data_IF_380696253581
#
_entry.id   IF_380696253581
#
_cell.length_a   1.000
_cell.length_b   1.000
_cell.length_c   1.000
_cell.angle_alpha   90.00
_cell.angle_beta   90.00
_cell.angle_gamma   90.00
#
_symmetry.space_group_name_H-M   'P 1'
#
loop_
_entity.id
_entity.type
_entity.pdbx_description
1 polymer ?
#
# COMPACT_ATOMS: atom_id res chain seq x y z
N UNK A 1 -9.55 4.96 -11.60
CA UNK A 1 -9.51 5.42 -12.94
C UNK A 1 -9.76 3.33 -13.45
N UNK A 2 -11.33 3.04 -13.57
CA UNK A 2 -11.11 1.80 -13.79
C UNK A 2 -11.12 1.62 -15.43
N UNK A 3 -10.71 2.86 -16.04
CA UNK A 3 -10.19 2.48 -17.92
C UNK A 3 -9.25 1.96 -17.81
N UNK A 4 -8.24 2.31 -17.16
CA UNK A 4 -7.09 1.40 -17.04
C UNK A 4 -7.03 0.15 -17.22
N UNK A 5 -7.82 -0.67 -16.91
CA UNK A 5 -7.91 -2.15 -17.36
C UNK A 5 -8.70 -2.59 -18.07
N UNK A 6 -9.31 -1.54 -19.02
CA UNK A 6 -9.78 -1.77 -20.00
C UNK A 6 -9.58 -0.81 -21.80
N UNK A 7 -8.88 -0.02 -21.54
CA UNK A 7 -8.02 0.87 -22.06
C UNK A 7 -7.05 1.42 -21.53
N UNK A 8 -5.47 0.99 -21.90
CA UNK A 8 -4.15 1.41 -21.41
C UNK A 8 -3.86 2.32 -22.98
N UNK A 9 -3.50 3.36 -22.71
CA UNK A 9 -2.87 4.30 -22.96
C UNK A 9 -1.91 4.21 -23.55
N UNK A 10 -1.30 4.70 -25.14
CA UNK A 10 -0.28 4.14 -25.74
C UNK A 10 0.75 5.44 -25.95
N UNK A 11 0.42 6.71 -25.57
CA UNK A 11 0.71 7.93 -25.35
C UNK A 11 0.60 8.58 -23.86
N UNK A 12 1.11 9.85 -24.31
CA UNK A 12 1.80 10.63 -23.13
C UNK A 12 -0.09 11.98 -22.86
N UNK A 13 -0.55 11.94 -24.10
CA UNK A 13 -1.45 12.77 -24.44
C UNK A 13 -2.68 11.68 -24.36
N UNK A 14 -2.93 10.67 -24.48
CA UNK A 14 -3.99 9.82 -24.34
C UNK A 14 -4.30 9.66 -22.69
N UNK A 15 -2.85 9.62 -22.07
CA UNK A 15 -2.94 9.48 -20.53
C UNK A 15 -3.14 10.74 -19.99
N UNK A 16 -3.16 11.70 -20.58
CA UNK A 16 -3.32 13.14 -19.88
C UNK A 16 -4.70 13.42 -20.05
N UNK A 17 -5.60 13.09 -21.33
CA UNK A 17 -6.74 12.88 -21.56
C UNK A 17 -7.46 12.31 -20.92
N UNK A 18 -7.25 10.96 -20.64
CA UNK A 18 -7.59 10.44 -20.05
C UNK A 18 -7.90 10.21 -18.26
N UNK A 19 -7.27 11.10 -17.68
CA UNK A 19 -6.94 11.36 -16.33
C UNK A 19 -8.02 12.74 -16.41
N UNK A 20 -7.91 13.53 -17.53
CA UNK A 20 -9.13 14.72 -17.40
C UNK A 20 -9.79 14.11 -17.36
N UNK A 21 -10.59 12.79 -18.57
CA UNK A 21 -11.79 12.96 -18.34
C UNK A 21 -12.19 12.38 -17.17
N UNK A 22 -11.41 11.54 -16.33
CA UNK A 22 -11.70 10.54 -15.13
C UNK A 22 -11.52 11.66 -14.03
N UNK A 23 -12.07 13.17 -14.06
CA UNK A 23 -10.95 14.09 -12.96
C UNK A 23 -11.87 13.83 -11.65
N UNK A 24 -12.99 13.73 -11.95
CA UNK A 24 -14.21 13.37 -10.28
C UNK A 24 -13.85 12.38 -9.93
N UNK A 25 -13.27 11.26 -10.79
CA UNK A 25 -12.87 10.16 -9.97
C UNK A 25 -11.62 10.28 -9.29
N UNK A 26 -10.63 10.99 -9.63
CA UNK A 26 -9.42 10.73 -8.83
C UNK A 26 -9.39 12.60 -7.80
N UNK A 27 -9.01 11.66 -6.80
CA UNK A 27 -8.49 12.43 -5.62
C UNK A 27 -7.66 12.22 -5.11
N UNK A 28 -7.43 13.62 -4.88
CA UNK A 28 -5.46 13.74 -4.11
C UNK A 28 -4.38 13.35 -5.13
N UNK A 29 -4.74 12.93 -6.54
CA UNK A 29 -4.02 12.97 -7.45
C UNK A 29 -3.98 14.05 -8.71
N UNK A 30 -3.14 14.82 -9.11
CA UNK A 30 -3.32 15.34 -10.58
C UNK A 30 -2.24 15.36 -11.89
N UNK A 31 -1.94 15.40 -13.10
CA UNK A 31 -1.19 14.56 -13.33
C UNK A 31 -1.05 16.05 -14.49
N UNK A 32 -0.50 16.89 -14.68
CA UNK A 32 0.63 18.06 -15.97
C UNK A 32 1.57 17.57 -16.91
N UNK A 33 1.92 18.18 -17.80
CA UNK A 33 2.83 17.72 -18.66
C UNK A 33 3.94 16.69 -18.16
N UNK A 34 4.30 17.57 -17.34
CA UNK A 34 6.08 16.67 -17.22
C UNK A 34 6.04 16.94 -15.50
N UNK A 35 4.98 17.06 -14.41
CA UNK A 35 4.41 16.57 -13.21
C UNK A 35 3.19 15.84 -12.80
N UNK A 36 3.43 15.70 -11.11
CA UNK A 36 2.45 15.05 -10.80
C UNK A 36 2.34 15.51 -9.76
N UNK A 37 1.02 16.02 -9.01
CA UNK A 37 1.06 16.18 -7.88
C UNK A 37 0.29 15.17 -6.93
N UNK A 38 0.69 14.84 -5.80
CA UNK A 38 0.09 14.29 -4.74
C UNK A 38 -0.55 15.47 -3.67
N UNK A 39 -1.72 15.39 -3.14
CA UNK A 39 -2.37 16.28 -2.25
C UNK A 39 -2.89 14.99 -1.24
N UNK A 40 -2.31 15.58 -0.29
CA UNK A 40 -2.65 14.27 1.29
C UNK A 40 -3.26 15.53 2.04
N UNK A 41 -4.71 14.72 2.52
CA UNK A 41 -4.69 15.55 3.51
C UNK A 41 -4.11 15.91 4.74
N UNK A 42 -3.87 16.91 5.27
CA UNK A 42 -3.13 17.84 6.18
C UNK A 42 -3.52 16.96 7.79
N UNK A 43 -2.14 16.56 8.22
CA UNK A 43 -2.62 16.14 10.06
C UNK A 43 -1.95 16.65 10.82
N UNK A 44 -2.72 17.10 11.96
CA UNK A 44 -1.44 17.66 13.11
C UNK A 44 -0.79 16.55 13.55
N UNK A 45 -0.40 15.18 13.32
CA UNK A 45 0.34 14.65 13.75
C UNK A 45 1.79 14.57 12.66
N UNK A 46 2.38 15.33 13.44
CA UNK A 46 4.09 15.38 12.06
C UNK A 46 4.31 14.15 12.00
N UNK A 47 4.46 13.56 12.23
CA UNK A 47 4.77 12.03 11.83
C UNK A 47 3.81 11.35 10.74
N UNK A 48 2.80 11.78 10.51
CA UNK A 48 1.57 11.21 9.39
C UNK A 48 1.83 12.11 8.12
N UNK A 49 1.89 13.22 8.33
CA UNK A 49 2.48 14.44 7.35
C UNK A 49 4.15 13.66 7.31
N UNK A 50 5.08 13.20 7.51
CA UNK A 50 6.25 12.54 7.12
C UNK A 50 6.14 11.61 6.29
N UNK A 51 5.34 10.94 7.05
CA UNK A 51 4.47 9.17 6.04
C UNK A 51 4.23 9.99 4.72
N UNK A 52 3.29 10.55 4.86
CA UNK A 52 2.71 11.05 3.55
C UNK A 52 4.23 11.37 2.29
N UNK A 53 4.55 12.32 2.72
CA UNK A 53 6.06 12.91 2.03
C UNK A 53 6.94 11.28 1.61
N UNK A 54 7.23 10.52 2.44
CA UNK A 54 7.84 9.35 2.38
C UNK A 54 7.24 8.68 1.44
N UNK A 55 5.72 8.37 1.70
CA UNK A 55 5.71 7.60 0.42
C UNK A 55 5.78 7.93 -0.65
N UNK A 56 4.69 8.92 -0.79
CA UNK A 56 5.16 9.67 -2.73
C UNK A 56 6.92 9.95 -3.22
N UNK A 57 7.66 10.03 -2.24
CA UNK A 57 8.99 9.85 -2.93
C UNK A 57 9.54 8.24 -3.41
N UNK A 58 8.89 7.35 -2.30
CA UNK A 58 9.11 5.69 -2.41
C UNK A 58 8.19 5.79 -4.03
N UNK A 59 7.42 6.17 -3.99
CA UNK A 59 6.46 5.96 -4.68
C UNK A 59 7.18 6.09 -6.62
N UNK A 60 7.67 7.09 -6.14
CA UNK A 60 8.42 8.13 -7.35
C UNK A 60 9.25 7.25 -8.02
N UNK A 61 10.38 6.87 -7.19
CA UNK A 61 11.41 5.77 -7.06
C UNK A 61 11.04 4.45 -7.50
N UNK A 62 10.06 3.91 -7.25
CA UNK A 62 10.03 2.73 -7.66
C UNK A 62 9.22 2.73 -8.72
N UNK A 63 8.37 3.54 -9.21
CA UNK A 63 7.66 3.54 -10.93
C UNK A 63 8.72 4.21 -11.96
N UNK A 64 10.00 4.37 -11.48
CA UNK A 64 11.08 4.71 -12.00
C UNK A 64 12.21 3.65 -12.35
N UNK A 65 12.05 2.39 -11.20
CA UNK A 65 12.81 1.20 -11.56
C UNK A 65 11.55 0.02 -11.86
N UNK A 66 10.18 0.22 -12.24
CA UNK A 66 9.58 -0.71 -12.60
C UNK A 66 9.56 -0.90 -14.05
N UNK A 67 9.28 -2.06 -14.23
CA UNK A 67 10.25 -2.42 -15.89
C UNK A 67 8.69 -2.87 -16.21
N UNK A 68 7.63 -3.01 -15.08
CA UNK A 68 5.89 -3.44 -15.38
C UNK A 68 5.68 -3.35 -14.65
N UNK A 69 3.95 -2.53 -14.79
CA UNK A 69 3.33 -2.18 -13.98
C UNK A 69 2.04 -2.77 -14.43
N UNK A 70 0.98 -3.50 -13.61
CA UNK A 70 0.21 -3.93 -13.98
C UNK A 70 -1.17 -2.82 -13.28
N UNK A 71 -2.22 -2.13 -14.21
CA UNK A 71 -3.18 -1.70 -13.98
C UNK A 71 -4.71 -1.96 -13.14
N UNK A 72 -4.32 -3.69 -13.21
CA UNK A 72 -5.55 -4.62 -12.45
C UNK A 72 -5.84 -3.86 -10.58
N UNK A 73 -7.08 -3.80 -10.66
CA UNK A 73 -7.46 -3.01 -9.51
C UNK A 73 -7.00 -4.04 -8.35
N UNK A 74 -7.17 -4.34 -6.77
CA UNK A 74 -7.40 -5.47 -6.36
C UNK A 74 -7.84 -5.21 -4.82
N UNK A 75 -9.04 -5.95 -4.89
CA UNK A 75 -9.46 -6.16 -3.55
C UNK A 75 -9.02 -7.15 -2.57
N UNK A 76 -8.12 -6.33 -1.20
CA UNK A 76 -7.95 -7.09 -0.86
C UNK A 76 -9.10 -7.19 0.65
N UNK A 77 -8.80 -8.76 1.13
CA UNK A 77 -9.29 -9.15 2.40
C UNK A 77 -8.83 -8.70 3.37
N UNK A 78 -7.89 -8.15 3.59
CA UNK A 78 -7.02 -7.00 4.55
C UNK A 78 -6.17 -6.65 4.24
N UNK A 79 -6.70 -5.37 4.23
CA UNK A 79 -6.29 -4.07 3.44
C UNK A 79 -4.48 -3.94 4.84
N UNK A 80 -4.82 -4.34 5.74
CA UNK A 80 -3.49 -3.86 6.62
C UNK A 80 -2.38 -4.74 5.95
N UNK A 81 -2.45 -6.36 6.28
CA UNK A 81 -2.09 -6.91 5.26
C UNK A 81 -1.36 -6.35 4.04
N UNK A 82 -1.45 -6.35 3.10
CA UNK A 82 -1.52 -5.79 1.60
C UNK A 82 -0.35 -4.51 1.54
N UNK A 83 -1.10 -3.64 2.40
CA UNK A 83 -0.52 -2.37 2.38
C UNK A 83 1.06 -2.40 2.96
N UNK A 84 1.25 -3.09 3.92
CA UNK A 84 2.07 -3.06 4.84
C UNK A 84 2.88 -4.38 3.67
N UNK A 85 3.02 -5.23 2.81
CA UNK A 85 3.43 -5.73 2.06
C UNK A 85 4.49 -5.05 0.97
N UNK A 86 3.09 -4.32 0.83
CA UNK A 86 3.56 -3.27 -0.60
C UNK A 86 4.58 -2.15 -0.44
N UNK A 87 3.91 -1.50 0.86
CA UNK A 87 5.39 -0.67 1.60
C UNK A 87 6.38 -1.25 1.70
N UNK A 88 6.82 -2.23 2.26
CA UNK A 88 8.27 -3.14 2.20
C UNK A 88 8.48 -3.20 0.82
N UNK A 89 7.81 -3.63 -0.21
CA UNK A 89 8.47 -3.31 -1.73
C UNK A 89 8.62 -2.18 -2.38
N UNK A 90 8.10 -0.95 -1.88
CA UNK A 90 8.83 0.63 -2.51
C UNK A 90 10.13 0.36 -1.52
N UNK A 91 10.54 -0.02 -0.93
CA UNK A 91 11.68 0.25 0.39
C UNK A 91 10.98 0.53 1.33
N UNK A 92 9.91 1.05 2.23
CA UNK A 92 9.81 1.39 3.42
C UNK A 92 10.20 0.08 4.47
N UNK A 93 10.99 -0.94 4.29
CA UNK A 93 10.90 -1.85 5.14
C UNK A 93 11.72 -2.02 5.87
N UNK A 94 13.11 -0.89 6.47
CA UNK A 94 13.76 -0.78 7.23
C UNK A 94 13.40 -0.53 8.52
N UNK A 95 14.29 -0.05 9.48
CA UNK A 95 14.12 -0.09 10.50
C UNK A 95 13.93 1.85 10.87
N UNK A 96 14.53 2.51 10.02
CA UNK A 96 14.37 4.03 9.64
C UNK A 96 12.99 4.51 8.93
N UNK A 97 12.15 3.58 8.62
CA UNK A 97 10.72 3.84 7.92
C UNK A 97 9.55 3.57 8.86
N UNK A 98 10.37 3.14 10.14
CA UNK A 98 9.14 2.03 11.50
C UNK A 98 8.05 2.93 11.56
N UNK A 99 8.26 4.37 11.81
CA UNK A 99 7.36 5.12 12.69
C UNK A 99 6.45 5.49 11.38
N UNK A 100 6.52 5.88 9.81
CA UNK A 100 5.65 5.67 8.48
C UNK A 100 4.99 4.83 8.53
N UNK A 101 5.48 3.59 8.51
CA UNK A 101 4.70 2.28 8.17
C UNK A 101 3.93 2.40 9.46
N UNK A 102 4.05 2.39 10.78
CA UNK A 102 3.09 2.44 11.36
C UNK A 102 2.11 3.89 11.32
N UNK A 103 2.24 4.90 11.00
CA UNK A 103 1.47 5.91 10.54
C UNK A 103 0.58 5.09 9.02
N UNK A 104 1.03 5.25 8.52
CA UNK A 104 0.14 4.49 7.09
C UNK A 104 -0.66 3.24 7.20
N UNK A 105 -0.46 2.34 8.24
CA UNK A 105 -1.25 1.17 8.80
C UNK A 105 -2.16 1.68 9.94
N UNK A 106 -2.00 2.58 10.28
CA UNK A 106 -3.07 3.56 11.54
C UNK A 106 -4.36 2.94 10.68
N UNK A 107 -5.47 2.76 11.88
CA UNK A 107 -7.18 2.66 10.92
C UNK A 107 -7.78 1.58 10.04
N UNK A 108 -7.02 1.40 9.46
CA UNK A 108 -7.03 -0.31 8.25
C UNK A 108 -7.45 -1.82 9.19
N UNK A 109 -7.74 -2.41 8.21
CA UNK A 109 -8.70 -3.52 9.29
C UNK A 109 -7.37 -4.30 8.70
N UNK A 110 -7.91 -5.36 9.52
CA UNK A 110 -7.13 -6.75 10.01
C UNK A 110 -5.69 -6.68 10.21
N UNK A 111 -4.94 -7.65 9.86
CA UNK A 111 -3.83 -8.15 11.05
C UNK A 111 -2.48 -8.03 9.54
N UNK A 112 -0.69 -7.55 10.27
CA UNK A 112 0.00 -7.17 9.41
C UNK A 112 0.68 -8.59 9.06
N UNK A 113 0.66 -9.37 9.95
CA UNK A 113 1.09 -10.88 9.85
C UNK A 113 0.75 -12.17 9.11
N UNK A 114 -0.61 -11.73 8.73
CA UNK A 114 -1.28 -12.58 8.55
C UNK A 114 -1.98 -12.16 7.22
N UNK A 115 -2.13 -13.29 6.20
CA UNK A 115 -3.28 -12.82 4.59
C UNK A 115 -4.70 -12.75 5.13
N UNK A 116 -5.17 -13.95 5.76
CA UNK A 116 -5.95 -14.66 5.82
C UNK A 116 -6.55 -15.41 8.04
N UNK A 117 -7.88 -14.57 8.44
CA UNK A 117 -7.77 -15.38 9.43
C UNK A 117 -7.68 -16.84 9.67
N UNK A 118 -7.68 -17.73 8.42
CA UNK A 118 -7.45 -18.81 8.83
C UNK A 118 -5.92 -19.35 9.26
N UNK A 119 -5.02 -18.64 8.19
CA UNK A 119 -3.46 -18.83 8.83
C UNK A 119 -3.48 -17.69 10.29
N UNK A 120 -3.97 -17.07 10.91
CA UNK A 120 -3.82 -16.54 12.05
C UNK A 120 -4.07 -17.59 13.27
N UNK A 121 -5.61 -18.09 12.68
CA UNK A 121 -6.03 -19.31 13.91
C UNK A 121 -4.91 -20.68 13.50
N UNK A 122 -4.32 -21.26 12.53
CA UNK A 122 -3.60 -22.05 11.97
C UNK A 122 -2.22 -21.80 13.16
N UNK A 123 -1.87 -20.40 12.57
CA UNK A 123 -0.52 -20.05 13.84
C UNK A 123 -1.45 -19.72 15.37
N UNK A 124 -2.19 -20.11 16.01
CA UNK A 124 -2.61 -19.90 17.45
C UNK A 124 -2.54 -21.31 17.55
N UNK A 125 -3.15 -22.29 16.78
CA UNK A 125 -3.33 -23.81 16.92
C UNK A 125 -1.89 -24.05 17.51
N UNK A 126 -0.99 -24.28 16.50
CA UNK A 126 0.37 -25.04 16.48
C UNK A 126 1.16 -24.27 17.85
N UNK A 127 0.51 -23.08 18.43
CA UNK A 127 1.57 -22.48 19.38
C UNK A 127 0.88 -22.62 20.82
N UNK A 128 -0.58 -23.43 20.49
CA UNK A 128 -1.37 -24.10 21.71
C UNK A 128 -0.42 -25.40 22.01
N UNK A 129 -0.62 -26.03 20.93
CA UNK A 129 -0.13 -27.68 20.63
C UNK A 129 1.74 -27.63 21.09
N UNK A 130 1.94 -26.72 20.99
CA UNK A 130 3.65 -26.55 21.77
C UNK A 130 3.52 -26.24 23.10
N UNK A 131 2.89 -25.37 23.25
CA UNK A 131 3.10 -25.24 25.00
C UNK A 131 2.66 -26.60 25.80
N UNK A 132 1.29 -27.27 25.43
CA UNK A 132 0.87 -28.39 25.96
C UNK A 132 1.73 -29.48 25.53
N UNK A 133 2.55 -30.09 24.30
CA UNK A 133 3.41 -30.80 24.67
C UNK A 133 4.90 -30.27 25.27
N UNK A 134 4.95 -29.18 25.48
CA UNK A 134 5.83 -28.84 26.43
C UNK A 134 5.97 -29.01 28.07
N UNK A 135 4.45 -28.73 28.59
CA UNK A 135 4.23 -29.24 29.55
C UNK A 135 3.67 -30.43 30.04
N UNK A 136 3.72 -31.35 29.29
CA UNK A 136 3.60 -32.57 29.07
C UNK A 136 5.30 -33.21 29.55
N UNK A 137 6.40 -32.93 29.18
CA UNK A 137 7.60 -33.57 29.32
C UNK A 137 8.21 -32.95 30.75
N UNK A 138 7.45 -32.05 31.50
CA UNK A 138 7.95 -31.61 32.80
C UNK A 138 7.32 -32.32 34.04
#
# INVERSE_FOLDING_TARGET
INTLQTNLPETKEDFLNLCSESAEAISGLSFEDDKVTFTFPGSEKPEKNRAYVELAAMMVAHVREAKRISPKASEPENEKYYLRVWLVRLGLGGKGAKDSRKALLEGLKGHTAFRTPADAEKHKARLRERKDGESHDE
#
